data_IF_653757892826
#
_entry.id   IF_653757892826
#
_cell.length_a   1.000
_cell.length_b   1.000
_cell.length_c   1.000
_cell.angle_alpha   90.00
_cell.angle_beta   90.00
_cell.angle_gamma   90.00
#
_symmetry.space_group_name_H-M   'P 1'
#
loop_
_entity.id
_entity.type
_entity.pdbx_description
1 polymer ?
#
# COMPACT_ATOMS: atom_id res chain seq x y z
N UNK A 1 -0.57 3.11 -22.13
CA UNK A 1 -1.85 2.47 -21.60
C UNK A 1 -1.81 3.71 -20.81
N UNK A 2 -3.21 4.68 -20.73
CA UNK A 2 -3.08 5.84 -19.74
C UNK A 2 -4.40 5.52 -18.59
N UNK A 3 -4.16 5.87 -17.02
CA UNK A 3 -4.64 5.27 -16.37
C UNK A 3 -6.38 4.94 -16.28
N UNK A 4 -6.84 5.35 -17.16
CA UNK A 4 -8.31 4.93 -17.17
C UNK A 4 -8.33 4.15 -17.81
N UNK A 5 -7.57 3.64 -19.33
CA UNK A 5 -7.62 2.46 -20.02
C UNK A 5 -6.96 1.04 -18.27
N UNK A 6 -6.13 1.10 -17.97
CA UNK A 6 -5.99 0.31 -17.12
C UNK A 6 -6.77 0.31 -15.91
N UNK A 7 -7.31 1.22 -15.29
CA UNK A 7 -8.34 1.04 -14.23
C UNK A 7 -9.19 0.00 -14.74
N UNK A 8 -9.89 0.06 -16.31
CA UNK A 8 -10.83 -0.81 -16.77
C UNK A 8 -10.17 -2.10 -17.00
N UNK A 9 -8.87 -1.84 -17.33
CA UNK A 9 -8.58 -3.68 -17.47
C UNK A 9 -8.60 -4.41 -15.62
N UNK A 10 -7.91 -3.51 -14.74
CA UNK A 10 -8.13 -4.15 -13.27
C UNK A 10 -8.99 -4.25 -12.81
N UNK A 11 -10.04 -3.59 -12.75
CA UNK A 11 -11.37 -3.51 -12.60
C UNK A 11 -12.33 -4.82 -13.22
N UNK A 12 -12.09 -5.07 -14.61
CA UNK A 12 -13.11 -6.57 -15.35
C UNK A 12 -12.30 -7.89 -14.61
N UNK A 13 -10.80 -7.74 -13.49
CA UNK A 13 -10.37 -9.00 -13.31
C UNK A 13 -11.30 -9.20 -11.80
N UNK A 14 -11.95 -10.77 -11.76
CA UNK A 14 -12.26 -10.61 -10.77
C UNK A 14 -11.46 -11.15 -9.25
N UNK A 15 -11.52 -10.29 -8.46
CA UNK A 15 -10.80 -10.33 -6.74
C UNK A 15 -9.87 -11.51 -6.58
N UNK A 16 -10.85 -12.84 -6.86
CA UNK A 16 -10.37 -14.16 -6.60
C UNK A 16 -9.47 -14.57 -7.56
N UNK A 17 -9.18 -13.89 -8.45
CA UNK A 17 -8.49 -14.37 -9.68
C UNK A 17 -6.79 -13.97 -9.53
N UNK A 18 -6.75 -12.92 -8.94
CA UNK A 18 -5.36 -12.50 -8.31
C UNK A 18 -4.75 -13.19 -7.38
N UNK A 19 -3.84 -12.96 -7.79
CA UNK A 19 -2.81 -13.85 -6.82
C UNK A 19 -2.45 -13.11 -5.53
N UNK A 20 -2.19 -14.04 -4.53
CA UNK A 20 -1.84 -12.97 -3.37
C UNK A 20 -1.09 -12.29 -3.28
N UNK A 21 -0.19 -12.29 -3.73
CA UNK A 21 1.11 -11.08 -3.73
C UNK A 21 1.09 -9.75 -4.47
N UNK A 22 -0.20 -9.85 -5.28
CA UNK A 22 -0.68 -9.08 -6.41
C UNK A 22 -1.82 -7.96 -5.10
N UNK A 23 -2.69 -8.48 -4.66
CA UNK A 23 -3.73 -7.73 -3.93
C UNK A 23 -2.92 -6.48 -2.63
N UNK A 24 -2.20 -6.90 -2.63
CA UNK A 24 -1.67 -5.43 -1.74
C UNK A 24 -1.52 -3.95 -3.04
N UNK A 25 -1.04 -4.06 -3.81
CA UNK A 25 -0.74 -3.22 -4.85
C UNK A 25 -2.26 -2.85 -5.16
N UNK A 26 -2.95 -3.99 -5.47
CA UNK A 26 -4.68 -3.61 -6.19
C UNK A 26 -5.65 -2.79 -5.13
N UNK A 27 -5.10 -2.95 -3.52
CA UNK A 27 -5.68 -2.61 -2.45
C UNK A 27 -5.16 -1.07 -2.44
N UNK A 28 -4.53 -0.71 -2.57
CA UNK A 28 -3.33 0.99 -2.21
C UNK A 28 -3.93 1.70 -3.85
N UNK A 29 -4.29 0.90 -4.74
CA UNK A 29 -4.51 1.34 -6.62
C UNK A 29 -6.27 1.76 -6.14
N UNK A 30 -6.46 0.82 -5.47
CA UNK A 30 -8.70 1.59 -4.81
C UNK A 30 -8.15 2.41 -4.24
N UNK A 31 -7.56 2.34 -3.20
CA UNK A 31 -7.59 3.48 -2.12
C UNK A 31 -7.65 4.80 -2.70
N UNK A 32 -6.30 4.70 -3.58
CA UNK A 32 -5.63 5.98 -3.91
C UNK A 32 -7.29 6.55 -5.25
N UNK A 33 -7.91 5.47 -6.15
CA UNK A 33 -9.12 5.84 -6.57
C UNK A 33 -10.16 6.83 -5.81
N UNK A 34 -10.47 5.69 -4.58
CA UNK A 34 -11.49 6.13 -4.07
C UNK A 34 -11.50 7.49 -3.50
N UNK A 35 -10.05 8.01 -2.90
CA UNK A 35 -9.24 9.61 -2.68
C UNK A 35 -9.74 10.05 -3.40
N UNK A 36 -9.41 10.20 -4.93
CA UNK A 36 -9.47 10.66 -6.12
C UNK A 36 -11.01 10.82 -6.44
N UNK A 37 -11.73 9.99 -6.26
CA UNK A 37 -13.15 10.44 -6.58
C UNK A 37 -13.80 11.19 -5.79
N UNK A 38 -13.57 10.66 -4.21
CA UNK A 38 -14.23 11.75 -3.28
C UNK A 38 -13.84 12.84 -3.29
N UNK A 39 -12.54 13.27 -3.31
CA UNK A 39 -12.59 15.04 -4.27
C UNK A 39 -12.74 15.74 -5.06
N UNK A 40 -12.96 14.66 -6.33
CA UNK A 40 -13.49 15.31 -7.93
C UNK A 40 -14.62 14.03 -8.05
N UNK A 41 -15.55 14.17 -7.37
CA UNK A 41 -17.02 13.95 -7.94
C UNK A 41 -17.53 13.55 -9.17
N UNK A 42 -17.21 14.30 -9.74
CA UNK A 42 -17.05 14.17 -11.90
C UNK A 42 -16.50 12.76 -12.18
N UNK A 43 -15.45 12.55 -11.40
CA UNK A 43 -14.75 11.12 -12.01
C UNK A 43 -15.59 10.22 -11.57
N UNK A 44 -16.88 10.03 -11.16
CA UNK A 44 -17.41 8.72 -11.34
C UNK A 44 -17.98 8.11 -12.22
N UNK A 45 -18.07 9.12 -13.55
CA UNK A 45 -18.22 9.17 -14.62
C UNK A 45 -17.09 8.02 -15.56
N UNK A 46 -16.27 8.02 -15.12
CA UNK A 46 -14.18 7.43 -15.00
C UNK A 46 -14.35 6.16 -14.50
N UNK A 47 -14.31 6.32 -13.13
CA UNK A 47 -14.02 4.55 -12.35
C UNK A 47 -15.29 4.82 -11.60
N UNK A 48 -16.06 4.79 -11.68
CA UNK A 48 -17.96 4.43 -11.09
C UNK A 48 -18.07 5.23 -9.52
N UNK A 49 -18.93 4.48 -8.83
CA UNK A 49 -19.49 5.17 -8.12
C UNK A 49 -18.57 5.62 -6.75
N UNK A 50 -18.39 5.91 -5.64
CA UNK A 50 -17.94 5.69 -4.61
C UNK A 50 -17.90 4.53 -4.16
N UNK A 51 -19.38 4.54 -4.03
CA UNK A 51 -19.78 3.05 -3.72
C UNK A 51 -19.06 2.12 -4.32
N UNK A 52 -19.16 1.67 -5.45
CA UNK A 52 -18.46 0.34 -5.94
C UNK A 52 -17.23 0.47 -5.99
N UNK A 53 -16.29 1.04 -5.65
CA UNK A 53 -14.50 1.73 -5.51
C UNK A 53 -15.00 0.89 -3.79
N UNK A 54 -15.45 1.39 -2.78
CA UNK A 54 -15.67 1.50 -1.57
C UNK A 54 -15.92 -0.45 -1.21
N UNK A 55 -16.99 -1.17 -2.26
CA UNK A 55 -17.18 -2.61 -2.30
C UNK A 55 -15.90 -3.22 -2.45
N UNK A 56 -15.06 -2.79 -3.95
CA UNK A 56 -14.05 -3.26 -4.34
C UNK A 56 -12.96 -3.31 -3.06
N UNK A 57 -12.87 -1.79 -2.76
CA UNK A 57 -11.48 -2.34 -1.24
C UNK A 57 -12.16 -3.00 -0.10
N UNK A 58 -13.73 -3.39 0.35
CA UNK A 58 -13.95 -4.84 0.86
C UNK A 58 -13.31 -5.97 0.49
N UNK A 59 -14.17 -6.15 -1.30
CA UNK A 59 -13.87 -7.79 -1.09
C UNK A 59 -12.39 -7.83 -1.16
N UNK A 60 -11.51 -6.96 -1.26
CA UNK A 60 -9.83 -7.53 -1.27
C UNK A 60 -9.31 -7.61 0.30
N UNK A 61 -10.19 -6.47 0.99
CA UNK A 61 -9.92 -6.33 2.67
C UNK A 61 -10.21 -8.01 3.03
N UNK A 62 -11.08 -8.23 2.52
CA UNK A 62 -11.67 -9.81 2.44
C UNK A 62 -10.81 -10.81 2.86
N UNK A 63 -10.39 -10.75 1.10
CA UNK A 63 -9.12 -11.98 0.79
C UNK A 63 -8.00 -11.56 1.67
N UNK A 64 -7.68 -10.57 2.40
CA UNK A 64 -6.29 -9.79 3.00
C UNK A 64 -6.82 -10.62 4.37
N UNK A 65 -7.59 -10.19 5.02
CA UNK A 65 -8.04 -10.62 6.65
C UNK A 65 -7.78 -12.36 6.59
N UNK A 66 -8.38 -13.37 5.56
CA UNK A 66 -7.98 -14.41 5.58
C UNK A 66 -6.51 -14.93 5.41
N UNK A 67 -5.91 -14.56 4.67
CA UNK A 67 -4.56 -14.70 4.75
C UNK A 67 -3.62 -14.58 5.84
N UNK A 68 -4.07 -13.00 6.58
CA UNK A 68 -3.33 -13.00 8.35
C UNK A 68 -3.73 -14.14 8.76
N UNK A 69 -4.44 -14.75 8.79
CA UNK A 69 -4.54 -16.32 9.13
C UNK A 69 -3.87 -17.42 8.94
N UNK A 70 -3.65 -17.63 7.70
CA UNK A 70 -2.39 -18.80 6.77
C UNK A 70 -1.88 -18.80 7.42
N UNK A 71 -1.11 -20.21 8.00
CA UNK A 71 0.05 -20.01 8.74
C UNK A 71 1.04 -20.22 7.42
N UNK A 72 0.80 -20.49 6.60
CA UNK A 72 1.46 -21.19 5.07
C UNK A 72 2.08 -19.23 4.65
N UNK A 73 1.57 -18.74 4.85
CA UNK A 73 2.23 -16.86 4.66
C UNK A 73 3.63 -16.79 4.91
N UNK A 74 4.17 -15.88 4.74
CA UNK A 74 5.23 -15.62 5.31
C UNK A 74 5.12 -14.72 6.29
N UNK A 75 5.50 -14.69 7.47
CA UNK A 75 5.72 -13.31 8.05
C UNK A 75 5.86 -12.22 7.80
N UNK A 76 6.94 -11.98 7.10
CA UNK A 76 6.92 -10.59 6.30
C UNK A 76 5.67 -10.09 5.14
N UNK A 77 5.39 -11.24 4.59
CA UNK A 77 3.65 -10.79 3.71
C UNK A 77 2.75 -10.48 4.65
N UNK A 78 2.38 -11.26 5.69
CA UNK A 78 1.60 -11.00 7.11
C UNK A 78 1.28 -9.75 7.38
N UNK A 79 2.77 -9.12 7.80
CA UNK A 79 2.63 -8.33 8.33
C UNK A 79 2.08 -6.88 7.51
N UNK A 80 2.78 -6.91 6.13
CA UNK A 80 2.08 -6.62 5.37
C UNK A 80 0.66 -6.41 4.73
N UNK A 81 0.24 -7.00 4.98
CA UNK A 81 -1.61 -7.89 5.33
C UNK A 81 -1.86 -7.10 6.24
N UNK A 82 -1.81 -7.26 7.50
CA UNK A 82 -2.20 -6.51 8.25
C UNK A 82 -2.26 -4.79 8.57
N UNK A 83 -0.70 -4.49 7.79
CA UNK A 83 -1.06 -2.91 7.55
C UNK A 83 -2.27 -2.78 6.29
N UNK A 84 -2.59 -3.04 5.76
CA UNK A 84 -2.92 -2.89 4.33
C UNK A 84 -4.23 -3.28 4.92
N UNK A 85 -5.28 -4.01 6.18
CA UNK A 85 -6.79 -3.96 6.31
C UNK A 85 -6.84 -2.73 7.37
N UNK A 86 -5.46 -2.53 8.04
CA UNK A 86 -5.81 -0.92 9.05
C UNK A 86 -5.35 0.53 8.06
N UNK A 87 -5.27 0.27 7.11
CA UNK A 87 -5.58 1.22 5.85
C UNK A 87 -6.34 1.33 5.37
N UNK A 88 -7.27 0.21 4.68
CA UNK A 88 -8.80 -0.13 4.40
C UNK A 88 -9.85 0.68 5.14
N UNK A 89 -9.28 0.32 6.66
CA UNK A 89 -10.19 1.02 7.53
C UNK A 89 -9.86 2.17 7.26
N UNK A 90 -8.79 3.02 7.46
CA UNK A 90 -9.03 5.08 6.99
C UNK A 90 -9.85 5.21 5.97
N UNK A 91 -10.19 4.09 4.71
CA UNK A 91 -10.98 4.49 3.77
C UNK A 91 -12.33 3.92 3.69
N UNK A 92 -12.53 2.79 4.75
CA UNK A 92 -13.81 1.96 4.29
C UNK A 92 -14.37 1.79 6.09
N UNK A 93 -14.14 2.16 6.80
CA UNK A 93 -14.04 2.43 8.29
C UNK A 93 -15.14 1.34 9.08
N UNK A 94 -14.81 0.11 8.68
CA UNK A 94 -15.45 -1.25 8.70
C UNK A 94 -14.48 -1.69 10.30
N UNK A 95 -14.99 -1.99 11.30
CA UNK A 95 -14.51 -1.92 12.54
C UNK A 95 -14.17 -3.57 12.64
N UNK A 96 -14.48 -4.23 11.79
CA UNK A 96 -14.58 -6.12 11.64
C UNK A 96 -13.11 -6.32 11.48
N UNK A 97 -12.59 -4.99 10.16
CA UNK A 97 -11.48 -5.96 9.95
C UNK A 97 -10.44 -4.75 10.64
N UNK A 98 -10.55 -3.57 11.05
CA UNK A 98 -9.18 -2.72 12.51
C UNK A 98 -9.46 -3.76 13.67
N UNK A 99 -10.28 -4.21 13.65
CA UNK A 99 -10.59 -5.29 15.25
C UNK A 99 -9.35 -6.61 15.01
N UNK A 100 -9.51 -7.43 13.94
CA UNK A 100 -8.71 -8.48 13.23
C UNK A 100 -7.12 -7.89 13.38
N UNK A 101 -6.94 -7.04 12.83
CA UNK A 101 -5.64 -6.56 12.24
C UNK A 101 -4.92 -6.00 13.15
N UNK A 102 -5.69 -5.58 14.36
CA UNK A 102 -5.03 -5.09 15.81
C UNK A 102 -4.45 -6.23 16.48
N UNK A 103 -5.56 -6.88 16.58
CA UNK A 103 -5.19 -7.98 17.18
C UNK A 103 -4.05 -9.04 16.86
N UNK A 104 -4.13 -9.47 15.29
CA UNK A 104 -2.73 -10.07 14.38
C UNK A 104 -1.76 -8.82 14.55
N UNK A 105 -1.65 -8.02 14.53
CA UNK A 105 -0.42 -6.79 14.73
C UNK A 105 0.29 -6.90 16.43
N UNK A 106 -0.46 -7.46 17.33
CA UNK A 106 -0.26 -7.09 18.51
C UNK A 106 0.06 -8.60 18.81
N UNK A 107 -0.38 -9.40 18.50
CA UNK A 107 0.26 -11.31 18.35
C UNK A 107 1.59 -11.00 17.88
N UNK A 108 2.10 -10.08 16.77
CA UNK A 108 3.47 -10.21 16.22
C UNK A 108 4.22 -9.29 17.03
N UNK A 109 3.94 -8.07 17.55
CA UNK A 109 4.54 -7.11 18.29
C UNK A 109 4.95 -7.25 19.53
N UNK A 110 4.02 -7.70 20.23
CA UNK A 110 3.87 -7.85 21.77
C UNK A 110 3.59 -9.33 21.93
N UNK A 111 4.21 -10.43 21.64
CA UNK A 111 4.00 -11.90 21.57
C UNK A 111 4.12 -11.99 23.47
N UNK A 112 2.90 -12.63 23.95
CA UNK A 112 3.18 -12.78 25.00
C UNK A 112 2.66 -11.91 26.43
N UNK A 113 2.11 -10.61 26.15
CA UNK A 113 1.73 -9.22 26.95
C UNK A 113 2.93 -9.29 27.26
N UNK A 114 3.96 -9.06 26.86
CA UNK A 114 5.48 -8.29 27.46
C UNK A 114 5.29 -7.10 26.85
N UNK A 115 5.79 -6.47 28.28
CA UNK A 115 6.11 -4.76 28.10
C UNK A 115 6.76 -3.94 27.02
N UNK A 116 7.55 -4.98 26.42
CA UNK A 116 8.61 -4.44 25.08
C UNK A 116 7.88 -4.68 23.68
N UNK A 117 8.25 -3.93 22.65
CA UNK A 117 7.42 -4.10 21.10
C UNK A 117 9.14 -5.20 20.56
N UNK A 118 8.77 -6.12 19.79
CA UNK A 118 9.58 -6.94 19.55
C UNK A 118 9.50 -6.83 17.72
N UNK A 119 10.65 -6.76 17.17
CA UNK A 119 10.89 -6.29 16.19
C UNK A 119 11.12 -7.46 15.27
N UNK A 120 10.40 -8.43 14.95
CA UNK A 120 11.03 -9.49 13.93
C UNK A 120 11.04 -9.26 12.69
N UNK A 121 11.20 -8.28 11.77
CA UNK A 121 12.16 -8.21 10.58
C UNK A 121 11.76 -6.46 10.97
N UNK A 122 12.86 -6.16 9.53
CA UNK A 122 12.53 -4.24 9.42
C UNK A 122 12.34 -4.09 8.26
N UNK A 123 11.43 -4.41 7.75
CA UNK A 123 10.55 -4.16 6.14
C UNK A 123 9.73 -3.16 6.62
N UNK A 124 9.62 -2.79 4.89
CA UNK A 124 8.54 -1.00 5.04
C UNK A 124 7.44 -1.63 5.22
N UNK A 125 6.79 -2.80 5.47
CA UNK A 125 5.43 -3.40 5.90
C UNK A 125 5.68 -3.06 7.02
N UNK A 126 6.61 -3.25 7.97
CA UNK A 126 6.81 -3.19 9.51
C UNK A 126 6.74 -1.67 9.69
N UNK A 127 7.37 -1.03 9.35
CA UNK A 127 7.05 0.43 9.53
C UNK A 127 5.95 1.13 9.26
N UNK A 128 5.13 0.83 8.15
CA UNK A 128 3.89 0.99 8.05
C UNK A 128 2.70 0.16 9.39
N UNK A 129 3.02 -0.90 9.54
CA UNK A 129 2.24 -1.37 10.71
C UNK A 129 2.63 -0.66 12.20
N UNK A 130 3.66 -0.12 12.28
CA UNK A 130 3.65 0.59 13.49
C UNK A 130 3.24 1.96 13.46
N UNK A 131 3.35 2.77 12.16
CA UNK A 131 2.70 3.90 12.47
C UNK A 131 1.38 3.84 12.58
N UNK A 132 0.76 2.76 11.83
CA UNK A 132 -0.71 2.12 12.06
C UNK A 132 -1.42 1.84 13.42
N UNK A 133 -0.51 1.46 14.17
CA UNK A 133 -0.69 0.91 15.83
C UNK A 133 -0.26 2.32 16.44
N UNK A 134 0.52 3.27 16.40
CA UNK A 134 0.73 4.43 16.56
C UNK A 134 -0.25 5.48 16.16
N UNK A 135 -1.03 5.23 15.36
CA UNK A 135 -2.29 6.27 15.03
C UNK A 135 -3.78 5.70 15.47
N UNK A 136 -3.65 4.48 15.83
CA UNK A 136 -4.83 3.92 16.37
C UNK A 136 -4.59 3.94 17.75
N UNK A 137 -3.55 3.57 18.60
CA UNK A 137 -3.45 2.92 19.98
C UNK A 137 -2.68 4.19 20.58
N UNK A 138 -1.84 5.07 19.81
CA UNK A 138 -1.05 6.12 20.61
C UNK A 138 0.37 5.60 20.80
N UNK A 139 0.71 4.45 20.68
CA UNK A 139 1.98 4.09 20.99
C UNK A 139 3.15 4.39 20.51
N UNK A 140 3.95 5.50 21.46
CA UNK A 140 4.93 6.41 21.14
C UNK A 140 6.16 5.27 20.81
N UNK A 141 6.39 4.12 21.28
CA UNK A 141 7.32 2.88 20.93
C UNK A 141 7.29 2.68 19.91
N UNK A 142 5.97 2.55 19.04
CA UNK A 142 5.55 2.06 17.60
C UNK A 142 6.30 3.30 16.48
N UNK A 143 5.86 4.52 16.94
CA UNK A 143 6.49 5.66 16.01
C UNK A 143 8.09 5.73 16.55
N UNK A 144 8.47 5.45 17.50
CA UNK A 144 10.08 5.54 17.42
C UNK A 144 10.48 4.62 16.75
N UNK A 145 10.55 2.77 16.86
CA UNK A 145 10.94 2.08 16.12
C UNK A 145 10.58 2.52 15.23
N UNK A 146 9.31 3.08 14.07
CA UNK A 146 9.28 3.00 12.77
C UNK A 146 10.06 4.23 12.12
N UNK A 147 10.78 4.71 12.97
CA UNK A 147 11.86 6.01 12.81
C UNK A 147 12.77 5.35 12.57
N UNK A 148 13.54 4.07 13.08
CA UNK A 148 14.83 3.77 13.11
C UNK A 148 14.93 3.37 12.09
N UNK A 149 13.08 1.95 11.63
CA UNK A 149 13.30 1.31 10.55
C UNK A 149 13.51 2.00 9.32
N UNK A 150 12.87 3.51 9.07
CA UNK A 150 13.30 4.59 7.70
C UNK A 150 14.21 5.01 7.58
N UNK A 151 15.11 5.01 9.09
CA UNK A 151 16.31 5.81 9.15
C UNK A 151 17.89 5.90 8.37
N UNK A 152 17.71 6.66 6.94
CA UNK A 152 18.67 6.72 5.89
C UNK A 152 18.10 5.67 4.45
N UNK A 153 17.11 5.60 4.68
CA UNK A 153 16.10 5.05 3.47
C UNK A 153 15.91 5.82 2.37
N UNK A 154 16.40 6.83 2.79
CA UNK A 154 16.11 8.20 1.44
C UNK A 154 17.62 7.86 0.47
N UNK A 155 18.56 7.20 0.66
CA UNK A 155 19.33 7.26 0.23
C UNK A 155 18.77 5.87 -1.09
N UNK A 156 17.71 5.28 -1.03
CA UNK A 156 17.22 4.52 -2.39
C UNK A 156 17.08 5.39 -2.96
N UNK A 157 16.84 6.35 -3.33
CA UNK A 157 16.44 7.60 -3.98
C UNK A 157 17.59 8.30 -4.88
N UNK A 158 18.86 8.49 -4.10
CA UNK A 158 19.81 9.49 -4.45
C UNK A 158 20.72 9.01 -5.94
N UNK A 159 20.49 7.95 -6.60
CA UNK A 159 21.37 7.23 -7.67
C UNK A 159 20.43 6.88 -8.61
N UNK A 160 19.95 7.25 -10.06
CA UNK A 160 19.16 6.47 -10.92
C UNK A 160 20.33 6.08 -11.94
N UNK A 161 20.85 4.98 -12.02
CA UNK A 161 21.22 3.92 -13.53
C UNK A 161 20.31 4.10 -14.13
N UNK A 162 20.00 3.62 -15.69
CA UNK A 162 18.88 3.51 -16.53
C UNK A 162 18.92 1.89 -16.14
N UNK A 163 19.13 0.98 -15.57
CA UNK A 163 18.90 -0.39 -15.88
C UNK A 163 18.14 -0.86 -14.65
N UNK A 164 17.07 -0.67 -14.08
CA UNK A 164 16.06 -1.17 -12.97
C UNK A 164 15.23 -2.54 -13.91
N UNK A 165 15.20 -3.37 -13.02
CA UNK A 165 13.92 -4.47 -13.09
C UNK A 165 12.67 -4.14 -12.51
N UNK A 166 11.84 -4.78 -12.62
CA UNK A 166 10.64 -5.13 -12.03
C UNK A 166 10.71 -4.80 -10.56
N UNK A 167 11.40 -5.69 -10.00
CA UNK A 167 11.81 -6.11 -8.57
C UNK A 167 12.01 -5.17 -8.26
N UNK A 168 13.18 -4.26 -8.32
CA UNK A 168 13.48 -3.25 -7.88
C UNK A 168 13.14 -1.74 -7.86
N UNK A 169 12.04 -1.73 -8.60
CA UNK A 169 11.17 -0.46 -8.90
C UNK A 169 9.64 -0.69 -7.72
N UNK A 170 9.42 -2.05 -7.67
CA UNK A 170 8.48 -3.06 -6.62
C UNK A 170 9.12 -2.48 -5.28
N UNK A 171 10.35 -2.85 -5.10
CA UNK A 171 11.31 -2.27 -3.87
C UNK A 171 10.71 -0.66 -2.81
N UNK A 172 11.79 0.04 -4.41
CA UNK A 172 11.87 0.91 -3.90
C UNK A 172 9.97 1.72 -3.63
N UNK A 173 9.29 1.52 -4.60
CA UNK A 173 7.85 1.93 -4.28
C UNK A 173 7.37 1.46 -3.38
N UNK A 174 7.51 0.52 -2.49
CA UNK A 174 7.04 0.33 -1.45
C UNK A 174 8.13 0.80 -0.19
N UNK A 175 8.86 1.16 -0.36
CA UNK A 175 9.84 1.78 0.96
C UNK A 175 9.22 3.14 1.17
N UNK A 176 9.41 4.09 -0.25
CA UNK A 176 8.77 5.28 -0.59
C UNK A 176 7.48 5.21 0.40
N UNK A 177 6.52 4.50 -0.07
CA UNK A 177 5.17 4.34 0.30
C UNK A 177 5.70 4.60 1.71
N UNK A 178 6.53 3.39 2.43
CA UNK A 178 6.33 3.43 3.79
C UNK A 178 6.84 4.66 4.43
N UNK A 179 8.04 4.95 3.77
CA UNK A 179 8.76 6.76 4.30
C UNK A 179 7.10 7.75 4.59
N UNK A 180 6.34 7.93 3.37
CA UNK A 180 5.61 8.88 3.06
C UNK A 180 4.43 8.42 4.24
N UNK A 181 4.03 7.33 4.27
CA UNK A 181 2.88 6.77 5.64
C UNK A 181 3.80 7.45 7.05
N UNK A 182 4.56 7.31 7.62
CA UNK A 182 5.21 7.23 8.47
C UNK A 182 5.58 8.98 8.41
N UNK A 183 5.56 9.96 7.50
CA UNK A 183 6.09 11.01 7.37
C UNK A 183 4.11 11.64 7.64
N UNK A 184 3.52 11.42 7.53
CA UNK A 184 2.09 11.63 7.47
C UNK A 184 1.11 11.10 8.96
N UNK A 185 2.05 10.13 9.25
CA UNK A 185 1.59 9.65 10.24
C UNK A 185 2.14 10.05 12.03
N UNK A 186 2.96 10.17 11.99
CA UNK A 186 3.87 10.20 12.52
C UNK A 186 3.90 11.52 12.80
N UNK A 187 4.94 12.29 11.89
CA UNK A 187 5.18 13.75 12.31
C UNK A 187 4.66 14.75 11.68
N UNK A 188 4.76 15.99 12.40
CA UNK A 188 3.87 17.49 12.08
C UNK A 188 4.35 17.77 10.45
N UNK A 189 6.17 17.70 10.23
CA UNK A 189 6.77 18.02 8.94
C UNK A 189 6.17 17.20 7.88
N UNK A 190 5.87 18.02 7.09
CA UNK A 190 5.87 17.41 5.81
C UNK A 190 7.57 17.81 5.18
N UNK A 191 8.14 16.46 5.23
CA UNK A 191 9.10 17.02 4.07
C UNK A 191 8.58 16.63 2.69
N UNK A 192 9.49 17.10 1.79
CA UNK A 192 9.05 17.71 0.55
C UNK A 192 9.06 16.26 -0.23
N UNK A 193 7.63 16.41 -1.14
CA UNK A 193 7.33 15.20 -2.13
C UNK A 193 8.00 14.97 -2.60
N UNK A 194 8.15 13.97 -2.86
CA UNK A 194 9.26 13.06 -3.98
C UNK A 194 8.73 12.85 -5.26
N UNK A 195 9.86 13.44 -6.01
CA UNK A 195 9.38 13.13 -7.54
C UNK A 195 9.24 11.81 -8.22
N UNK A 196 8.54 11.22 -8.38
CA UNK A 196 8.08 9.79 -8.34
C UNK A 196 7.83 9.93 -10.43
N UNK A 197 8.35 11.08 -11.38
CA UNK A 197 8.55 10.93 -12.81
C UNK A 197 9.76 10.15 -13.35
N UNK A 198 10.38 9.88 -13.04
CA UNK A 198 11.24 9.08 -13.30
C UNK A 198 11.15 7.55 -12.68
N UNK A 199 10.42 7.01 -12.00
CA UNK A 199 9.84 5.89 -12.00
C UNK A 199 8.53 5.30 -13.04
N UNK A 200 8.11 6.14 -12.70
CA UNK A 200 6.68 6.33 -13.65
C UNK A 200 6.63 6.09 -15.12
N UNK A 201 7.83 6.90 -15.86
CA UNK A 201 8.13 7.00 -17.16
C UNK A 201 9.08 4.94 -17.04
N UNK A 202 9.38 4.92 -16.80
CA UNK A 202 10.10 3.51 -16.33
C UNK A 202 9.19 2.38 -16.47
N UNK A 203 8.13 2.15 -15.51
CA UNK A 203 6.67 1.76 -15.12
C UNK A 203 6.08 1.46 -16.79
N UNK A 204 6.04 2.78 -17.14
CA UNK A 204 4.78 2.91 -18.55
C UNK A 204 5.87 2.32 -19.93
N UNK A 205 7.25 2.42 -19.65
CA UNK A 205 7.64 1.25 -20.70
C UNK A 205 7.24 0.18 -20.10
N UNK A 206 7.91 -0.50 -19.11
CA UNK A 206 7.82 -1.78 -18.84
C UNK A 206 6.53 -2.47 -19.15
N UNK A 207 4.86 -1.80 -18.75
CA UNK A 207 3.92 -2.30 -19.12
C UNK A 207 3.66 -2.46 -20.60
N UNK A 208 4.10 -1.34 -21.55
CA UNK A 208 4.31 -1.50 -22.61
C UNK A 208 4.96 -2.79 -23.37
N UNK A 209 6.08 -2.62 -22.71
CA UNK A 209 6.91 -4.37 -23.21
C UNK A 209 6.34 -5.87 -23.03
N UNK A 210 5.44 -5.58 -21.69
CA UNK A 210 4.76 -6.60 -20.75
C UNK A 210 3.11 -6.89 -21.40
N UNK A 211 2.75 -6.00 -22.52
CA UNK A 211 1.19 -5.94 -22.15
C UNK A 211 0.64 -7.17 -22.87
N UNK A 212 1.20 -7.97 -23.35
CA UNK A 212 0.74 -9.91 -23.08
C UNK A 212 0.70 -10.76 -22.68
N UNK A 213 1.36 -10.04 -21.50
CA UNK A 213 1.71 -11.01 -20.26
C UNK A 213 0.92 -10.22 -19.21
N UNK A 214 -0.10 -11.50 -18.78
CA UNK A 214 -0.59 -11.52 -17.55
C UNK A 214 -0.25 -11.15 -16.10
N UNK A 215 0.73 -10.83 -16.39
CA UNK A 215 1.76 -10.24 -14.91
C UNK A 215 0.69 -9.63 -14.02
N UNK A 216 -0.07 -10.24 -13.21
CA UNK A 216 -0.22 -9.47 -12.01
C UNK A 216 0.10 -8.43 -11.30
N UNK A 217 1.19 -8.89 -10.74
CA UNK A 217 2.15 -8.08 -10.05
C UNK A 217 2.51 -6.94 -10.62
N UNK A 218 3.03 -6.67 -11.95
CA UNK A 218 3.49 -5.67 -12.97
C UNK A 218 2.33 -5.13 -12.49
N UNK A 219 0.89 -5.25 -13.15
CA UNK A 219 -0.38 -4.79 -13.05
C UNK A 219 -0.90 -4.11 -11.97
N UNK A 220 -0.88 -4.77 -10.74
CA UNK A 220 -1.14 -3.79 -9.98
C UNK A 220 -0.24 -2.67 -8.71
N UNK A 221 0.93 -3.73 -9.14
CA UNK A 221 1.82 -2.04 -8.93
C UNK A 221 2.24 -1.47 -9.98
N UNK A 222 1.64 -0.95 -10.78
CA UNK A 222 1.54 -0.06 -11.86
C UNK A 222 0.21 0.61 -11.57
N UNK A 223 -0.88 0.25 -11.21
CA UNK A 223 -2.20 0.70 -10.88
C UNK A 223 -1.98 1.70 -9.44
N UNK A 224 -1.82 0.85 -8.43
CA UNK A 224 -1.04 1.72 -7.62
C UNK A 224 0.21 2.43 -7.76
N UNK A 225 1.04 3.02 -8.45
CA UNK A 225 1.92 3.50 -8.57
C UNK A 225 1.09 4.94 -9.55
N UNK A 226 0.62 4.35 -10.50
CA UNK A 226 -0.06 5.88 -11.25
C UNK A 226 -1.54 6.62 -10.27
N UNK A 227 -1.88 5.75 -9.55
CA UNK A 227 -3.32 6.14 -8.63
C UNK A 227 -2.57 7.35 -7.99
N UNK A 228 -1.24 7.04 -7.17
CA UNK A 228 -0.78 7.36 -6.35
C UNK A 228 -0.43 8.97 -6.52
N UNK A 229 0.17 8.66 -7.90
CA UNK A 229 0.69 9.89 -8.76
C UNK A 229 -0.41 11.50 -9.38
N UNK A 230 -1.28 10.47 -9.55
CA UNK A 230 -2.63 11.09 -9.74
C UNK A 230 -3.17 11.77 -8.58
N UNK A 231 -3.71 11.02 -7.33
CA UNK A 231 -3.73 11.65 -6.08
C UNK A 231 -2.82 12.77 -5.68
N UNK A 232 -1.84 12.62 -5.62
CA UNK A 232 -0.98 13.44 -5.66
C UNK A 232 -1.45 15.07 -6.36
N UNK A 233 -1.45 14.66 -7.55
CA UNK A 233 -1.83 16.22 -8.28
C UNK A 233 -3.34 16.75 -8.35
N UNK A 234 -4.28 15.19 -8.28
CA UNK A 234 -5.42 16.08 -8.01
C UNK A 234 -5.67 17.16 -6.35
N UNK A 235 -4.95 16.88 -5.19
CA UNK A 235 -5.09 17.47 -4.24
C UNK A 235 -3.80 18.43 -3.85
N UNK A 236 -3.71 18.91 -5.51
CA UNK A 236 -2.93 20.29 -5.76
C UNK A 236 -3.91 21.53 -6.16
#
# INVERSE_FOLDING_TARGET
MNLNDLYKKVSAIPIGDFPQSALSGLLHGYISVYSIVRVNPWLEDVYGSQWDIHERIREIAGELADLIQDPSVTLEDRVGHIADLMEAYLTYSDMDFLDIALDAAYGIISPEGRDEIVLPCRTPEMCRLLCSCYYFMGEEECARLAGEIIEGKEQLFVTLGYDYDLLEIVHRWRWRRAIEFYENSVTEEKKMGFDVTDLFDKISQLLIDNSERDDYMLLTTVFDLLTAHECVKERC
#
